data_IF_460510882851
#
_entry.id   IF_460510882851
#
_cell.length_a   1.000
_cell.length_b   1.000
_cell.length_c   1.000
_cell.angle_alpha   90.00
_cell.angle_beta   90.00
_cell.angle_gamma   90.00
#
_symmetry.space_group_name_H-M   'P 1'
#
loop_
_entity.id
_entity.type
_entity.pdbx_description
1 polymer ?
#
# COMPACT_ATOMS: atom_id res chain seq x y z
N UNK A 1 24.63 -4.04 -3.48
CA UNK A 1 24.51 -5.41 -3.67
C UNK A 1 22.67 -5.56 -3.91
N UNK A 2 22.39 -5.28 -4.97
CA UNK A 2 20.87 -4.96 -5.02
C UNK A 2 19.72 -6.12 -6.41
N UNK A 3 20.43 -6.97 -6.05
CA UNK A 3 20.40 -8.20 -7.17
C UNK A 3 18.74 -8.54 -7.16
N UNK A 4 18.37 -9.11 -6.46
CA UNK A 4 17.22 -10.62 -5.93
C UNK A 4 16.34 -9.75 -5.68
N UNK A 5 16.03 -8.31 -5.11
CA UNK A 5 14.70 -7.66 -5.04
C UNK A 5 14.12 -6.86 -6.18
N UNK A 6 15.58 -6.43 -6.40
CA UNK A 6 15.41 -5.75 -8.30
C UNK A 6 14.00 -7.05 -9.23
N UNK A 7 15.43 -8.09 -8.70
CA UNK A 7 14.92 -9.00 -10.00
C UNK A 7 13.78 -9.36 -9.85
N UNK A 8 13.14 -9.62 -8.59
CA UNK A 8 12.06 -10.21 -8.12
C UNK A 8 10.72 -8.78 -8.66
N UNK A 9 10.87 -7.50 -8.15
CA UNK A 9 10.00 -6.41 -8.41
C UNK A 9 10.05 -6.12 -10.81
N UNK A 10 11.33 -6.77 -11.02
CA UNK A 10 11.24 -6.73 -12.65
C UNK A 10 10.54 -8.04 -13.05
N UNK A 11 10.35 -8.81 -12.40
CA UNK A 11 9.45 -10.33 -12.75
C UNK A 11 8.20 -9.61 -12.80
N UNK A 12 7.57 -9.17 -11.58
CA UNK A 12 6.74 -8.84 -11.08
C UNK A 12 6.00 -7.52 -12.37
N UNK A 13 6.86 -6.65 -12.72
CA UNK A 13 6.20 -6.00 -13.52
C UNK A 13 6.13 -6.12 -15.07
N UNK A 14 6.87 -7.25 -15.06
CA UNK A 14 7.16 -7.58 -16.72
C UNK A 14 5.62 -8.67 -16.61
N UNK A 15 5.07 -9.06 -15.93
CA UNK A 15 4.31 -10.34 -15.83
C UNK A 15 2.90 -9.43 -16.27
N UNK A 16 2.98 -8.01 -16.09
CA UNK A 16 1.85 -7.00 -16.05
C UNK A 16 2.41 -5.98 -17.60
N UNK A 17 3.36 -5.97 -17.48
CA UNK A 17 3.49 -5.14 -19.26
C UNK A 17 3.67 -5.70 -20.26
N UNK A 18 3.27 -6.72 -20.09
CA UNK A 18 3.09 -7.74 -21.28
C UNK A 18 3.87 -7.36 -22.49
N UNK A 19 5.19 -6.92 -22.20
CA UNK A 19 5.88 -6.98 -23.59
C UNK A 19 6.02 -4.80 -23.65
N UNK A 20 5.58 -4.54 -23.21
CA UNK A 20 5.23 -2.22 -23.10
C UNK A 20 6.59 -2.05 -22.02
N UNK A 21 6.92 -1.08 -22.63
CA UNK A 21 7.77 -0.05 -21.23
C UNK A 21 7.08 0.51 -20.20
N UNK A 22 6.16 0.41 -20.13
CA UNK A 22 5.14 0.85 -18.80
C UNK A 22 4.55 0.05 -18.69
N UNK A 23 3.40 -0.21 -17.38
CA UNK A 23 2.41 -0.63 -17.26
C UNK A 23 1.33 -0.14 -17.20
N UNK A 24 -0.33 0.17 -17.36
CA UNK A 24 -0.79 0.57 -16.95
C UNK A 24 -1.35 0.77 -15.79
N UNK A 25 -1.64 2.43 -15.25
CA UNK A 25 -2.60 2.66 -13.85
C UNK A 25 -2.89 1.23 -12.72
N UNK A 26 -4.00 0.99 -13.95
CA UNK A 26 -4.84 -0.25 -13.39
C UNK A 26 -3.95 -1.34 -13.17
N UNK A 27 -2.86 -1.53 -13.98
CA UNK A 27 -2.22 -3.07 -13.38
C UNK A 27 -1.14 -2.73 -12.37
N UNK A 28 -0.79 -1.49 -12.02
CA UNK A 28 -0.53 -0.82 -10.90
C UNK A 28 -0.89 -0.76 -9.59
N UNK A 29 -2.55 -0.51 -9.96
CA UNK A 29 -3.30 -0.61 -8.69
C UNK A 29 -3.62 -2.24 -8.45
N UNK A 30 -3.50 -3.51 -9.50
CA UNK A 30 -3.72 -4.56 -9.31
C UNK A 30 -2.80 -4.97 -8.79
N UNK A 31 -1.14 -4.85 -8.65
CA UNK A 31 -0.11 -5.13 -8.80
C UNK A 31 -0.07 -4.79 -6.67
N UNK A 32 -0.61 -3.65 -6.63
CA UNK A 32 -0.39 -3.03 -4.87
C UNK A 32 -1.72 -3.82 -4.03
N UNK A 33 -2.37 -4.24 -4.74
CA UNK A 33 -3.86 -5.16 -4.10
C UNK A 33 -3.73 -6.21 -4.20
N UNK A 34 -2.79 -7.39 -4.75
CA UNK A 34 -2.85 -8.17 -4.71
C UNK A 34 -2.56 -9.38 -3.63
N UNK A 35 -1.82 -8.52 -2.60
CA UNK A 35 -1.75 -9.35 -1.13
C UNK A 35 -2.20 -8.59 -0.35
N UNK A 36 -3.55 -7.81 -0.65
CA UNK A 36 -4.14 -7.10 0.46
C UNK A 36 -5.16 -8.29 0.91
N UNK A 37 -6.06 -8.06 2.57
CA UNK A 37 -7.09 -9.05 2.40
C UNK A 37 -8.30 -7.67 2.57
N UNK A 38 -8.43 -7.62 1.29
CA UNK A 38 -9.66 -7.46 0.51
C UNK A 38 -10.37 -8.45 -0.15
N UNK A 39 -12.07 -7.78 0.24
CA UNK A 39 -13.30 -9.05 -0.21
C UNK A 39 -13.11 -8.81 -2.00
N UNK A 40 -14.00 -9.34 -2.92
CA UNK A 40 -14.04 -8.97 -4.47
C UNK A 40 -15.01 -7.82 -4.55
N UNK A 41 -15.76 -7.44 -3.95
CA UNK A 41 -16.18 -5.74 -3.81
C UNK A 41 -15.65 -4.85 -3.58
N UNK A 42 -14.64 -4.81 -2.21
CA UNK A 42 -14.03 -3.70 -1.86
C UNK A 42 -12.58 -3.94 -3.34
N UNK A 43 -12.61 -4.85 -3.71
CA UNK A 43 -11.29 -4.53 -4.98
C UNK A 43 -11.73 -4.08 -6.13
N UNK A 44 -12.92 -4.51 -6.34
CA UNK A 44 -13.96 -3.87 -7.76
C UNK A 44 -14.11 -2.28 -7.58
N UNK A 45 -14.22 -2.28 -6.24
CA UNK A 45 -14.00 -0.60 -5.79
C UNK A 45 -12.98 0.34 -5.91
N UNK A 46 -12.15 -0.18 -5.55
CA UNK A 46 -10.85 0.79 -5.73
C UNK A 46 -10.43 0.61 -7.51
N UNK A 47 -10.95 -0.35 -7.89
CA UNK A 47 -10.36 -0.23 -10.06
C UNK A 47 -11.32 0.85 -10.56
N UNK A 48 -12.85 0.59 -10.40
CA UNK A 48 -13.42 1.20 -10.84
C UNK A 48 -13.22 2.75 -10.68
N UNK A 49 -13.31 3.17 -9.38
CA UNK A 49 -12.73 4.45 -9.11
C UNK A 49 -11.36 5.06 -9.94
N UNK A 50 -10.54 4.40 -9.66
CA UNK A 50 -9.34 4.35 -10.73
C UNK A 50 -9.92 4.49 -11.98
N UNK A 51 -10.17 4.08 -12.95
CA UNK A 51 -10.70 4.10 -14.19
C UNK A 51 -11.54 5.06 -14.31
N UNK A 52 -12.34 5.66 -13.14
CA UNK A 52 -13.31 6.72 -13.46
C UNK A 52 -12.32 8.41 -13.29
N UNK A 53 -11.16 8.27 -12.66
CA UNK A 53 -10.26 9.69 -12.09
C UNK A 53 -9.01 9.21 -13.01
N UNK A 54 -8.63 8.42 -13.50
CA UNK A 54 -7.39 8.43 -14.52
C UNK A 54 -8.26 8.28 -15.74
N UNK A 55 -7.97 9.55 -16.47
CA UNK A 55 -8.39 9.45 -18.05
C UNK A 55 -7.34 9.90 -18.64
N UNK A 56 -6.07 9.55 -18.53
CA UNK A 56 -4.88 9.79 -19.34
C UNK A 56 -3.83 8.54 -19.10
N UNK A 57 -3.60 7.65 -19.92
CA UNK A 57 -2.67 6.63 -20.03
C UNK A 57 -1.29 6.76 -19.95
N UNK A 58 -0.81 7.34 -18.97
CA UNK A 58 0.60 7.58 -18.95
C UNK A 58 1.65 6.39 -19.05
N UNK A 59 0.98 5.66 -18.29
CA UNK A 59 1.67 4.58 -17.68
C UNK A 59 2.63 4.96 -16.51
N UNK A 60 2.73 3.83 -15.67
CA UNK A 60 3.84 3.69 -15.01
C UNK A 60 5.04 2.90 -15.23
N UNK A 61 6.36 3.52 -15.45
CA UNK A 61 7.35 2.55 -15.57
C UNK A 61 7.92 2.00 -14.50
N UNK A 62 9.23 1.34 -15.16
CA UNK A 62 9.51 -0.17 -13.79
C UNK A 62 10.36 0.51 -12.91
N UNK A 63 10.82 2.11 -13.13
CA UNK A 63 12.12 2.89 -12.38
C UNK A 63 10.18 3.60 -11.62
N UNK A 64 9.65 4.42 -11.77
CA UNK A 64 8.33 4.42 -10.55
C UNK A 64 7.86 3.56 -9.59
N UNK A 65 7.95 2.26 -10.14
CA UNK A 65 7.07 1.18 -9.91
C UNK A 65 8.48 0.65 -9.04
N UNK A 66 9.70 0.69 -9.15
CA UNK A 66 10.62 0.71 -8.33
C UNK A 66 10.72 1.29 -7.03
N UNK A 67 10.81 2.52 -7.61
CA UNK A 67 11.06 4.05 -6.93
C UNK A 67 10.01 3.63 -5.33
N UNK A 68 8.43 3.36 -6.03
CA UNK A 68 7.54 3.18 -5.13
C UNK A 68 7.59 1.95 -4.11
N UNK A 69 8.04 1.18 -4.32
CA UNK A 69 7.81 -0.30 -3.80
C UNK A 69 9.31 -0.02 -2.97
N UNK A 70 10.42 0.34 -3.20
CA UNK A 70 11.51 1.17 -2.12
C UNK A 70 10.66 1.87 -1.00
N UNK A 71 9.72 2.66 -1.60
CA UNK A 71 9.63 3.44 -0.60
C UNK A 71 8.64 2.49 0.56
N UNK A 72 7.44 1.71 0.06
CA UNK A 72 7.31 0.89 1.18
C UNK A 72 7.44 -0.13 1.98
N UNK A 73 9.04 -0.62 2.16
CA UNK A 73 10.05 -0.98 2.68
C UNK A 73 10.42 -0.17 3.96
N UNK A 74 9.85 0.97 4.01
CA UNK A 74 9.68 2.07 4.77
C UNK A 74 8.74 2.31 5.04
N UNK A 75 7.79 2.03 5.16
CA UNK A 75 6.50 2.47 5.96
C UNK A 75 5.91 2.36 6.81
N UNK A 76 7.09 1.88 7.86
CA UNK A 76 6.77 1.73 9.37
C UNK A 76 7.12 2.98 9.48
N UNK A 77 7.99 3.67 9.21
CA UNK A 77 8.84 5.13 9.64
C UNK A 77 7.81 6.12 8.43
N UNK A 78 7.25 5.91 7.77
CA UNK A 78 6.03 6.91 6.95
C UNK A 78 4.99 7.10 8.12
N UNK A 79 4.52 5.57 8.67
CA UNK A 79 3.24 5.37 9.25
C UNK A 79 4.04 6.44 10.89
N UNK A 80 4.56 6.33 11.35
CA UNK A 80 4.72 7.23 11.99
C UNK A 80 4.67 8.73 11.79
N UNK A 81 5.22 9.09 10.91
CA UNK A 81 5.23 10.28 10.20
C UNK A 81 3.73 10.67 10.44
N UNK A 82 2.91 9.73 9.83
CA UNK A 82 1.20 10.03 9.22
C UNK A 82 0.85 10.32 10.41
N UNK A 83 0.76 9.25 11.65
CA UNK A 83 0.28 9.69 13.01
C UNK A 83 0.33 10.96 13.40
N UNK A 84 1.11 11.29 13.66
CA UNK A 84 1.77 12.56 13.79
C UNK A 84 0.74 13.81 13.59
N UNK A 85 0.70 13.37 11.92
CA UNK A 85 -0.31 14.27 11.47
C UNK A 85 -1.89 14.41 11.63
N UNK A 86 -2.25 12.93 12.03
CA UNK A 86 -3.49 12.43 11.66
C UNK A 86 -3.92 13.21 13.47
N UNK A 87 -2.70 13.00 14.25
CA UNK A 87 -3.42 13.39 16.05
C UNK A 87 -3.61 14.47 15.94
N UNK A 88 -3.12 15.67 15.10
CA UNK A 88 -3.53 16.80 14.87
C UNK A 88 -4.57 17.57 13.88
N UNK A 89 -5.13 16.33 14.09
CA UNK A 89 -6.36 16.64 12.94
C UNK A 89 -6.72 16.99 11.38
N UNK A 90 -5.02 16.47 10.85
CA UNK A 90 -4.55 16.90 9.87
C UNK A 90 -4.32 15.61 8.71
N UNK A 91 -5.21 15.78 7.77
CA UNK A 91 -4.67 14.44 7.12
C UNK A 91 -3.98 14.92 5.72
N UNK A 92 -3.32 14.05 4.96
CA UNK A 92 -2.04 13.88 4.03
C UNK A 92 -2.67 14.77 3.01
N UNK A 93 -1.91 15.84 2.47
CA UNK A 93 -1.98 16.50 1.23
C UNK A 93 -1.11 15.82 0.31
N UNK A 94 -0.98 15.66 -1.25
CA UNK A 94 -0.01 15.15 -1.72
C UNK A 94 0.93 15.75 -2.02
N UNK A 95 1.67 16.91 -0.99
CA UNK A 95 2.48 17.73 -1.24
C UNK A 95 2.95 17.32 0.30
N UNK A 96 2.70 17.39 1.08
CA UNK A 96 2.98 16.34 2.63
C UNK A 96 3.72 15.15 2.18
N UNK A 97 2.76 14.48 1.66
CA UNK A 97 2.77 12.82 1.08
C UNK A 97 4.41 12.93 0.17
N UNK A 98 4.51 13.62 -0.72
CA UNK A 98 5.55 13.80 -1.59
C UNK A 98 7.24 14.25 -0.19
N UNK A 99 6.72 15.11 0.32
CA UNK A 99 7.69 15.30 1.10
C UNK A 99 8.11 14.36 2.41
N UNK A 100 7.32 13.55 2.91
CA UNK A 100 7.18 12.54 3.69
C UNK A 100 8.06 11.50 2.89
N UNK A 101 8.05 10.73 2.07
CA UNK A 101 8.39 10.09 1.38
C UNK A 101 9.79 10.23 0.83
N UNK A 102 10.50 11.38 0.66
CA UNK A 102 11.48 11.99 0.54
C UNK A 102 12.24 12.18 1.51
N UNK A 103 11.56 12.20 2.71
CA UNK A 103 12.47 12.14 4.58
C UNK A 103 12.67 10.73 4.63
N UNK A 104 11.72 9.83 4.24
CA UNK A 104 11.62 8.50 4.79
C UNK A 104 12.98 7.16 3.99
N UNK A 105 12.90 8.03 2.46
CA UNK A 105 13.75 7.22 1.61
C UNK A 105 14.95 7.44 0.75
N UNK A 106 14.77 9.11 0.66
CA UNK A 106 15.80 9.63 0.05
C UNK A 106 15.18 10.03 -1.00
N UNK A 107 14.04 9.56 -1.58
CA UNK A 107 13.50 9.34 -3.08
C UNK A 107 12.67 10.82 -3.75
N UNK A 108 12.67 10.91 -4.80
CA UNK A 108 11.37 12.00 -5.28
C UNK A 108 10.53 11.01 -5.97
N UNK A 109 9.16 10.74 -6.05
CA UNK A 109 8.32 10.05 -6.28
C UNK A 109 7.91 11.00 -8.01
N UNK A 110 7.49 10.64 -8.64
CA UNK A 110 7.01 11.63 -9.97
C UNK A 110 5.83 12.24 -9.74
N UNK A 111 5.24 13.35 -9.94
CA UNK A 111 3.56 13.99 -9.80
C UNK A 111 2.88 12.99 -10.40
N UNK A 112 3.10 12.26 -11.90
CA UNK A 112 1.68 11.06 -11.88
C UNK A 112 1.68 10.59 -10.95
N UNK A 113 3.14 9.35 -10.29
CA UNK A 113 2.74 8.69 -9.48
C UNK A 113 1.99 8.78 -8.14
N UNK A 114 2.25 10.14 -7.66
CA UNK A 114 1.54 10.23 -6.71
C UNK A 114 -0.26 10.64 -6.90
N UNK A 115 -0.36 11.30 -8.31
CA UNK A 115 -1.44 10.99 -8.59
C UNK A 115 -2.35 10.18 -8.84
N UNK A 116 -1.72 9.17 -9.27
CA UNK A 116 -2.18 7.28 -9.24
C UNK A 116 -2.13 7.01 -8.10
N UNK A 117 -1.29 7.41 -6.89
CA UNK A 117 -1.55 6.72 -5.45
C UNK A 117 -2.57 7.59 -4.70
N UNK A 118 -2.94 8.67 -4.75
CA UNK A 118 -3.95 9.32 -4.46
C UNK A 118 -5.37 8.95 -4.98
N UNK A 119 -5.41 8.53 -6.32
CA UNK A 119 -6.31 8.87 -7.07
C UNK A 119 -6.95 6.95 -6.56
N UNK A 120 -5.93 5.92 -6.50
CA UNK A 120 -6.30 4.35 -5.66
C UNK A 120 -7.57 4.91 -4.52
N UNK A 121 -6.01 5.13 -3.59
CA UNK A 121 -6.30 5.34 -2.13
C UNK A 121 -7.21 6.52 -1.47
N UNK A 122 -7.61 7.53 -2.13
CA UNK A 122 -8.30 8.57 -1.69
C UNK A 122 -9.93 8.05 -1.88
N UNK A 123 -10.84 7.57 -0.55
CA UNK A 123 -11.77 7.06 -0.87
C UNK A 123 -12.90 8.17 -0.69
N UNK A 124 -12.73 9.16 0.14
CA UNK A 124 -14.14 10.10 -0.12
C UNK A 124 -13.80 11.63 -1.35
N UNK A 125 -12.49 11.59 -1.91
CA UNK A 125 -12.15 12.43 -2.84
C UNK A 125 -12.15 13.63 -2.45
N UNK A 126 -11.39 13.92 -1.09
CA UNK A 126 -10.93 15.37 -0.65
C UNK A 126 -9.57 15.32 -1.01
N UNK A 127 -8.72 15.13 -1.62
CA UNK A 127 -7.84 15.13 -2.09
C UNK A 127 -6.54 14.63 -0.90
N UNK A 128 -6.90 14.24 -0.08
CA UNK A 128 -5.74 13.69 1.43
C UNK A 128 -6.02 12.83 1.46
N UNK A 129 -5.01 11.86 2.03
CA UNK A 129 -4.69 10.41 2.83
C UNK A 129 -5.09 10.50 4.30
N UNK A 130 -5.83 9.61 4.65
CA UNK A 130 -5.64 9.19 5.93
C UNK A 130 -5.04 8.08 6.21
N UNK A 131 -5.05 7.86 7.60
CA UNK A 131 -4.11 6.52 8.10
C UNK A 131 -4.54 4.92 7.23
N UNK A 132 -6.55 5.26 7.56
CA UNK A 132 -6.76 4.02 7.06
C UNK A 132 -6.89 3.59 5.61
N UNK A 133 -7.07 4.68 4.60
CA UNK A 133 -6.93 4.58 2.99
C UNK A 133 -5.78 3.67 2.96
N UNK A 134 -4.26 4.58 3.23
CA UNK A 134 -3.33 4.04 2.73
C UNK A 134 -2.92 3.29 3.73
N UNK A 135 -2.28 3.67 4.92
CA UNK A 135 -1.32 2.52 5.64
C UNK A 135 -1.89 1.11 6.50
N UNK A 136 -3.19 1.19 6.54
CA UNK A 136 -3.97 -0.22 7.12
C UNK A 136 -3.27 -1.02 5.38
N UNK A 137 -3.95 -0.86 4.39
CA UNK A 137 -4.16 -1.49 3.26
C UNK A 137 -2.53 -2.09 2.51
N UNK A 138 -1.46 -0.67 2.76
CA UNK A 138 -0.11 -1.23 2.09
C UNK A 138 0.78 -1.75 3.34
N UNK A 139 0.33 -1.98 4.70
CA UNK A 139 1.01 -2.84 5.78
C UNK A 139 0.62 -4.03 5.25
N UNK A 140 -0.46 -4.87 4.90
CA UNK A 140 -0.39 -5.57 4.32
C UNK A 140 0.22 -6.51 3.23
N UNK A 141 0.14 -5.60 2.23
CA UNK A 141 0.79 -5.70 0.81
C UNK A 141 2.53 -5.88 1.16
N UNK A 142 3.07 -5.22 2.30
CA UNK A 142 4.40 -5.33 2.78
C UNK A 142 4.80 -6.29 3.53
N UNK A 143 3.96 -7.47 3.84
CA UNK A 143 4.17 -8.75 4.10
C UNK A 143 4.28 -9.73 2.93
N UNK A 144 3.43 -9.43 1.65
CA UNK A 144 3.16 -10.17 0.78
C UNK A 144 2.53 -11.75 1.16
N UNK A 145 1.65 -11.93 2.15
CA UNK A 145 1.13 -12.51 2.34
C UNK A 145 1.82 -13.62 3.33
N UNK A 146 3.04 -13.13 3.75
CA UNK A 146 3.26 -13.93 4.71
C UNK A 146 3.11 -13.78 6.71
N UNK A 147 2.92 -12.63 6.63
CA UNK A 147 2.21 -12.86 7.93
C UNK A 147 0.80 -12.99 7.95
N UNK A 148 0.28 -14.60 7.86
CA UNK A 148 -0.56 -14.67 9.22
C UNK A 148 -0.64 -14.59 10.09
N UNK A 149 -1.49 -13.04 10.15
CA UNK A 149 -2.46 -13.24 11.33
C UNK A 149 -3.21 -14.38 11.32
N UNK A 150 -2.56 -15.24 11.66
CA UNK A 150 -3.75 -16.39 12.71
C UNK A 150 -4.65 -15.93 13.15
N UNK A 151 -5.87 -15.57 12.82
CA UNK A 151 -7.18 -14.90 13.78
C UNK A 151 -7.23 -15.79 14.30
N UNK A 152 -6.70 -15.77 15.67
CA UNK A 152 -7.04 -16.57 16.70
C UNK A 152 -8.46 -16.49 16.67
N UNK A 153 -8.98 -16.94 15.81
CA UNK A 153 -10.74 -16.73 15.69
C UNK A 153 -11.01 -18.07 15.77
N UNK A 154 -12.40 -18.22 16.72
CA UNK A 154 -12.35 -20.09 16.86
C UNK A 154 -12.22 -21.02 18.09
N UNK A 155 -12.33 -21.84 18.06
CA UNK A 155 -12.01 -22.84 19.25
C UNK A 155 -10.27 -22.82 19.95
N UNK A 156 -9.78 -22.44 18.98
CA UNK A 156 -8.10 -22.52 19.53
C UNK A 156 -8.04 -21.04 20.35
N UNK A 157 -8.50 -19.94 19.76
CA UNK A 157 -8.56 -18.72 20.64
C UNK A 157 -8.81 -18.54 21.68
N UNK A 158 -10.17 -19.17 21.54
CA UNK A 158 -11.24 -19.75 22.98
C UNK A 158 -10.04 -20.14 24.25
N UNK A 159 -9.44 -21.46 24.12
CA UNK A 159 -8.79 -22.47 24.92
C UNK A 159 -7.42 -21.28 25.07
N UNK A 160 -6.79 -20.53 24.67
CA UNK A 160 -5.45 -19.78 24.41
C UNK A 160 -5.88 -18.70 25.48
N UNK A 161 -6.83 -17.86 25.41
CA UNK A 161 -8.06 -17.10 25.68
C UNK A 161 -8.12 -17.42 27.39
N UNK A 162 -8.73 -18.34 27.38
CA UNK A 162 -8.93 -19.59 28.62
C UNK A 162 -8.14 -19.54 29.77
N UNK A 163 -6.82 -20.64 28.85
CA UNK A 163 -5.48 -20.83 29.74
C UNK A 163 -4.67 -19.59 30.67
N UNK A 164 -4.73 -18.26 29.39
CA UNK A 164 -4.08 -17.39 29.95
C UNK A 164 -4.82 -16.92 31.56
N UNK A 165 -6.33 -16.90 31.12
CA UNK A 165 -6.70 -16.18 32.69
C UNK A 165 -6.73 -17.45 33.74
N UNK A 166 -6.80 -18.54 33.30
CA UNK A 166 -6.36 -19.52 34.50
C UNK A 166 -4.98 -19.29 35.09
N UNK A 167 -4.28 -18.86 34.49
CA UNK A 167 -2.88 -18.24 35.21
C UNK A 167 -2.52 -17.39 35.61
N UNK A 168 -3.71 -16.15 35.60
CA UNK A 168 -3.41 -14.87 36.35
C UNK A 168 -4.27 -15.04 37.68
N UNK A 169 -5.22 -15.66 37.91
CA UNK A 169 -5.81 -16.26 38.99
C UNK A 169 -5.10 -17.16 40.31
N UNK A 170 -4.13 -16.83 40.23
CA UNK A 170 -2.53 -18.08 40.87
C UNK A 170 -1.84 -17.15 41.49
#
# INVERSE_FOLDING_TARGET
MDNLQTEVLELEFYEFSKGNLAITEVDFAKILLRYTYLDTDEYDMFLDRLLDRVKDETGVSFKEFRDFCQFLNNLEDFSIAMRMYTLADHPISKDEFTRAVKICTGLTLSKHLVDTVFAIFDEDGDGLLSYKEFIAIMKDRLHRGFKSTAKSEGWEAFKHCLKQEMKTQT
#
